data_IF_369771157670
#
_entry.id   IF_369771157670
#
_cell.length_a   1.000
_cell.length_b   1.000
_cell.length_c   1.000
_cell.angle_alpha   90.00
_cell.angle_beta   90.00
_cell.angle_gamma   90.00
#
_symmetry.space_group_name_H-M   'P 1'
#
loop_
_entity.id
_entity.type
_entity.pdbx_description
1 polymer ?
#
# COMPACT_ATOMS: atom_id res chain seq x y z
N UNK A 1 9.72 -14.19 11.31
CA UNK A 1 10.97 -13.52 11.52
C UNK A 1 11.38 -13.34 9.96
N UNK A 2 11.75 -11.70 10.28
CA UNK A 2 12.37 -10.98 9.34
C UNK A 2 12.82 -11.57 8.34
N UNK A 3 13.90 -12.16 8.56
CA UNK A 3 15.01 -13.18 7.54
C UNK A 3 14.46 -14.37 6.83
N UNK A 4 13.38 -14.86 7.09
CA UNK A 4 12.84 -15.79 6.89
C UNK A 4 12.44 -16.07 5.24
N UNK A 5 12.97 -16.71 4.59
CA UNK A 5 12.89 -16.60 3.02
C UNK A 5 11.49 -16.91 1.96
N UNK A 6 11.07 -17.72 3.26
CA UNK A 6 9.72 -18.20 2.14
C UNK A 6 8.93 -17.22 3.01
N UNK A 7 8.81 -16.40 3.37
CA UNK A 7 7.62 -14.85 3.73
C UNK A 7 7.24 -14.49 2.54
N UNK A 8 5.92 -14.65 2.79
CA UNK A 8 5.48 -13.32 2.07
C UNK A 8 6.29 -12.02 1.83
N UNK A 9 5.82 -10.96 0.58
CA UNK A 9 6.80 -9.31 0.35
C UNK A 9 5.86 -8.68 0.38
N UNK A 10 5.93 -7.69 1.15
CA UNK A 10 5.38 -6.38 1.10
C UNK A 10 5.89 -5.12 0.87
N UNK A 11 5.42 -4.67 -0.80
CA UNK A 11 5.99 -3.21 -1.27
C UNK A 11 4.98 -2.37 -1.07
N UNK A 12 5.59 -1.46 -0.17
CA UNK A 12 4.87 0.28 -0.38
C UNK A 12 5.09 0.95 -1.62
N UNK A 13 4.51 0.98 -2.59
CA UNK A 13 4.21 1.61 -3.66
C UNK A 13 4.82 3.18 -3.17
N UNK A 14 2.97 2.98 -2.19
CA UNK A 14 2.32 4.66 -1.77
C UNK A 14 3.92 5.14 -0.52
N UNK A 15 5.23 5.73 -0.92
CA UNK A 15 5.91 5.61 0.23
C UNK A 15 5.96 7.08 1.08
N UNK A 16 4.91 7.82 1.09
CA UNK A 16 4.40 8.63 2.06
C UNK A 16 4.21 7.89 3.33
N UNK A 17 3.48 6.67 2.88
CA UNK A 17 2.48 5.67 4.28
C UNK A 17 3.16 5.11 4.70
N UNK A 18 4.77 5.15 4.79
CA UNK A 18 5.73 5.12 5.53
C UNK A 18 5.36 4.67 7.14
N UNK A 19 4.27 6.19 7.89
CA UNK A 19 4.30 5.59 9.08
C UNK A 19 2.80 4.56 9.47
N UNK A 20 2.58 3.87 8.77
CA UNK A 20 1.37 2.88 8.65
C UNK A 20 2.03 1.87 8.88
N UNK A 21 3.24 1.50 8.00
CA UNK A 21 3.85 -0.05 7.61
C UNK A 21 4.78 0.02 8.91
N UNK A 22 5.10 1.00 9.50
CA UNK A 22 6.40 0.94 10.55
C UNK A 22 5.74 0.58 11.33
N UNK A 23 4.51 1.43 12.00
CA UNK A 23 3.43 0.72 12.73
C UNK A 23 3.00 -0.83 12.82
N UNK A 24 2.96 -1.21 11.87
CA UNK A 24 2.34 -2.49 11.84
C UNK A 24 3.55 -3.59 11.62
N UNK A 25 4.29 -3.27 11.38
CA UNK A 25 6.34 -3.85 11.23
C UNK A 25 6.27 -4.24 12.75
N UNK A 26 6.36 -2.50 13.81
CA UNK A 26 6.10 -2.68 15.33
C UNK A 26 5.39 -3.31 16.18
N UNK A 27 4.20 -3.53 15.73
CA UNK A 27 2.88 -4.48 16.43
C UNK A 27 3.38 -6.03 16.23
N UNK A 28 4.14 -6.64 14.76
CA UNK A 28 4.62 -7.51 14.49
C UNK A 28 5.73 -8.00 15.21
N UNK A 29 6.31 -7.20 15.62
CA UNK A 29 7.45 -7.45 16.52
C UNK A 29 9.05 -7.22 15.33
N UNK A 30 9.11 -6.97 14.73
CA UNK A 30 9.98 -6.85 13.84
C UNK A 30 11.30 -5.65 13.92
N UNK A 31 10.74 -5.07 15.06
CA UNK A 31 11.57 -4.31 15.76
C UNK A 31 11.17 -3.78 17.02
N UNK A 32 12.02 -2.97 18.36
CA UNK A 32 11.36 -2.69 19.40
C UNK A 32 10.00 -1.27 19.11
N UNK A 33 9.00 -1.35 19.32
CA UNK A 33 8.10 0.13 19.00
C UNK A 33 9.34 1.46 19.52
N UNK A 34 9.71 1.11 20.29
CA UNK A 34 10.43 2.42 20.66
C UNK A 34 11.11 3.31 19.63
N UNK A 35 11.44 2.65 18.77
CA UNK A 35 12.35 3.10 17.58
C UNK A 35 11.18 3.51 16.40
N UNK A 36 9.55 4.00 16.82
CA UNK A 36 8.64 4.76 16.21
C UNK A 36 9.07 6.47 16.56
N UNK A 37 9.45 6.81 18.23
CA UNK A 37 9.72 7.92 18.41
C UNK A 37 10.99 8.24 17.54
N UNK A 38 12.24 7.92 17.08
CA UNK A 38 12.98 8.28 16.36
C UNK A 38 12.70 8.35 14.74
N UNK A 39 11.30 8.38 14.21
CA UNK A 39 11.26 8.23 12.42
C UNK A 39 11.39 9.72 12.30
N UNK A 40 12.19 9.44 11.18
CA UNK A 40 12.97 10.81 10.15
C UNK A 40 14.02 11.71 10.86
N UNK A 41 14.65 10.96 11.91
CA UNK A 41 15.83 11.66 12.85
C UNK A 41 17.15 11.16 12.10
N UNK A 42 18.06 12.26 12.26
CA UNK A 42 19.18 11.79 11.30
C UNK A 42 19.88 10.68 11.97
N UNK A 43 20.48 9.57 11.29
CA UNK A 43 21.17 8.35 12.04
C UNK A 43 19.85 6.98 12.09
N UNK A 44 18.72 7.40 12.26
CA UNK A 44 17.84 6.31 12.62
C UNK A 44 17.92 5.66 12.00
N UNK A 45 16.92 4.30 12.44
CA UNK A 45 16.48 3.10 11.58
C UNK A 45 15.60 3.56 10.46
N UNK A 46 14.44 4.61 10.74
CA UNK A 46 12.77 4.57 10.78
C UNK A 46 13.03 5.76 10.05
N UNK A 47 13.49 5.86 8.29
CA UNK A 47 13.43 7.03 7.24
C UNK A 47 12.34 7.24 6.59
N UNK A 48 11.99 8.04 6.10
CA UNK A 48 11.11 9.41 5.40
C UNK A 48 9.70 8.08 4.61
N UNK A 49 11.09 7.62 4.07
CA UNK A 49 10.29 6.30 2.71
C UNK A 49 11.02 4.99 3.44
N UNK A 50 10.71 3.88 2.74
CA UNK A 50 11.22 2.52 3.19
C UNK A 50 12.53 2.62 2.76
N UNK A 51 13.26 1.97 3.41
CA UNK A 51 15.08 1.69 3.36
C UNK A 51 15.03 0.00 3.95
N UNK A 52 15.25 -0.71 2.85
CA UNK A 52 15.58 -1.99 3.15
C UNK A 52 16.57 -2.29 4.19
N UNK A 53 17.80 -1.78 3.62
CA UNK A 53 19.15 -1.57 4.66
C UNK A 53 19.03 -1.09 5.99
N UNK A 54 17.95 -0.76 6.21
CA UNK A 54 17.89 0.01 7.49
C UNK A 54 16.46 -0.44 8.37
N UNK A 55 15.35 -0.55 8.06
CA UNK A 55 14.53 -0.94 8.92
C UNK A 55 13.52 -2.69 8.07
N UNK A 56 14.26 -3.15 9.54
CA UNK A 56 13.51 -4.90 9.49
C UNK A 56 12.10 -4.92 9.05
N UNK A 57 11.95 -6.20 7.95
CA UNK A 57 10.83 -6.49 7.63
C UNK A 57 10.26 -5.38 6.21
N UNK A 58 10.74 -4.20 6.01
CA UNK A 58 10.50 -3.53 4.43
C UNK A 58 11.58 -4.25 3.68
N UNK A 59 10.56 -4.71 2.08
CA UNK A 59 11.36 -5.83 1.12
C UNK A 59 11.74 -5.24 0.27
N UNK A 60 11.52 -3.83 0.00
CA UNK A 60 11.61 -2.99 -1.14
C UNK A 60 11.79 -1.31 -0.67
N UNK A 61 12.77 -0.73 -1.71
CA UNK A 61 12.91 0.37 -1.05
C UNK A 61 11.80 1.24 -1.96
N UNK A 62 11.28 2.43 -1.45
CA UNK A 62 10.32 3.57 -1.87
C UNK A 62 10.61 4.71 -2.07
N UNK A 63 9.49 5.45 -2.29
CA UNK A 63 9.55 6.77 -2.83
C UNK A 63 9.62 7.63 -3.70
N UNK A 64 9.67 6.73 -5.28
CA UNK A 64 9.60 6.96 -6.56
C UNK A 64 8.33 6.46 -6.51
N UNK A 65 7.28 7.55 -6.89
CA UNK A 65 5.87 7.31 -7.57
C UNK A 65 6.00 6.41 -8.60
N UNK A 66 4.91 5.41 -9.06
CA UNK A 66 5.21 4.44 -9.80
C UNK A 66 5.66 3.32 -9.86
N UNK A 67 6.72 3.22 -8.89
CA UNK A 67 7.94 2.21 -9.44
C UNK A 67 7.49 0.79 -8.51
N UNK A 68 7.13 1.08 -7.73
CA UNK A 68 6.60 0.23 -6.73
C UNK A 68 5.70 -1.35 -7.25
N UNK A 69 4.98 -0.87 -8.17
CA UNK A 69 4.75 -2.55 -8.87
C UNK A 69 5.77 -2.98 -9.42
N UNK A 70 6.37 -2.35 -10.26
CA UNK A 70 7.73 -2.90 -11.26
C UNK A 70 8.77 -3.51 -9.98
N UNK A 71 9.14 -2.93 -8.90
CA UNK A 71 9.97 -3.83 -7.83
C UNK A 71 9.11 -4.91 -7.40
N UNK A 72 7.65 -4.83 -7.17
CA UNK A 72 6.77 -6.42 -6.94
C UNK A 72 7.02 -7.14 -7.70
N UNK A 73 6.88 -6.71 -9.57
CA UNK A 73 6.74 -8.05 -10.51
C UNK A 73 8.30 -8.16 -10.25
N UNK A 74 9.68 -7.55 -9.73
CA UNK A 74 11.22 -8.43 -10.14
C UNK A 74 10.89 -9.60 -8.80
N UNK A 75 10.48 -8.91 -8.05
CA UNK A 75 10.02 -10.19 -6.52
C UNK A 75 9.20 -11.35 -6.87
N UNK A 76 7.97 -11.05 -7.40
CA UNK A 76 6.86 -12.24 -7.67
C UNK A 76 7.82 -12.89 -8.61
N UNK A 77 8.65 -12.60 -9.66
CA UNK A 77 9.16 -13.34 -10.42
C UNK A 77 10.65 -14.29 -10.10
N UNK A 78 10.92 -13.47 -9.08
CA UNK A 78 11.88 -14.36 -7.66
C UNK A 78 11.64 -15.44 -7.41
N UNK A 79 10.29 -14.94 -7.04
CA UNK A 79 9.80 -16.43 -6.01
C UNK A 79 9.19 -17.50 -6.43
N UNK A 80 8.46 -17.15 -8.13
CA UNK A 80 7.62 -17.86 -8.11
C UNK A 80 7.79 -19.39 -8.32
N UNK A 81 9.22 -19.80 -8.62
CA UNK A 81 9.60 -21.42 -8.58
C UNK A 81 9.70 -22.02 -6.84
N UNK A 82 9.88 -21.04 -5.84
CA UNK A 82 9.60 -22.00 -4.51
C UNK A 82 8.29 -22.61 -4.19
N UNK A 83 8.95 -23.27 -3.08
CA UNK A 83 7.73 -24.06 -3.04
C UNK A 83 7.41 -23.96 -1.10
N UNK A 84 6.26 -23.87 -0.64
CA UNK A 84 5.54 -23.05 -1.76
C UNK A 84 5.85 -21.68 -2.04
N UNK A 85 4.93 -21.27 -3.02
CA UNK A 85 5.28 -20.01 -3.32
C UNK A 85 4.98 -19.02 -2.83
N UNK A 86 5.70 -17.77 -2.34
CA UNK A 86 5.30 -17.13 -1.35
C UNK A 86 4.38 -15.49 -2.38
N UNK A 87 3.70 -15.28 -1.81
CA UNK A 87 3.08 -13.94 -2.17
C UNK A 87 3.50 -12.99 -2.16
N UNK A 88 3.60 -11.72 -3.37
CA UNK A 88 4.09 -10.66 -3.33
C UNK A 88 3.14 -9.52 -2.87
N UNK A 89 2.56 -8.75 -2.21
CA UNK A 89 1.68 -7.43 -1.60
C UNK A 89 2.25 -6.37 -2.40
N UNK A 90 1.91 -5.17 -2.91
CA UNK A 90 1.64 -3.97 -3.37
C UNK A 90 0.80 -2.99 -3.33
N UNK A 91 1.15 -2.31 -2.14
CA UNK A 91 -0.01 -1.23 -2.07
C UNK A 91 0.34 0.17 -2.87
N UNK A 92 -0.25 0.59 -3.39
CA UNK A 92 0.01 1.89 -4.04
C UNK A 92 -1.46 2.87 -3.91
N UNK A 93 -1.16 4.05 -3.96
CA UNK A 93 -2.43 5.09 -4.08
C UNK A 93 -2.79 5.35 -5.46
N UNK A 94 -3.70 6.04 -5.70
CA UNK A 94 -4.43 6.56 -6.69
C UNK A 94 -4.06 7.16 -7.79
N UNK A 95 -3.13 8.04 -7.24
CA UNK A 95 -2.26 9.00 -8.06
C UNK A 95 -0.62 8.49 -8.37
N UNK A 96 -0.28 7.07 -7.74
CA UNK A 96 0.61 6.80 -8.53
C UNK A 96 0.68 6.05 -9.65
N UNK A 97 -0.60 5.96 -10.37
CA UNK A 97 -1.25 5.80 -11.36
C UNK A 97 -1.41 6.48 -12.42
N UNK A 98 -1.05 7.29 -12.26
CA UNK A 98 -0.41 8.91 -13.65
C UNK A 98 0.69 8.71 -13.54
N UNK A 99 1.54 7.66 -12.83
CA UNK A 99 2.71 7.56 -13.81
C UNK A 99 2.90 6.59 -14.94
N UNK A 100 3.33 6.42 -16.12
CA UNK A 100 3.34 5.95 -17.21
C UNK A 100 4.32 4.52 -16.82
N UNK A 101 5.14 4.33 -15.81
CA UNK A 101 6.11 3.37 -15.45
C UNK A 101 5.21 2.56 -14.76
N UNK A 102 4.28 2.36 -13.99
CA UNK A 102 2.63 1.84 -13.23
C UNK A 102 2.39 1.05 -14.17
N UNK A 103 1.56 1.35 -15.75
CA UNK A 103 0.98 0.92 -17.04
C UNK A 103 2.24 -0.08 -17.66
N UNK A 104 3.39 -0.02 -17.29
CA UNK A 104 4.37 -0.67 -18.24
C UNK A 104 4.89 -1.90 -17.17
N UNK A 105 4.49 -2.17 -15.78
CA UNK A 105 4.42 -3.04 -14.41
C UNK A 105 3.11 -3.81 -14.86
N UNK A 106 2.51 -3.03 -14.83
CA UNK A 106 0.62 -3.98 -15.17
C UNK A 106 0.75 -4.95 -16.00
N UNK A 107 1.43 -4.33 -17.61
CA UNK A 107 1.57 -4.98 -18.54
C UNK A 107 2.79 -6.58 -18.36
N UNK A 108 3.77 -6.13 -17.44
CA UNK A 108 4.54 -7.01 -17.63
C UNK A 108 3.90 -8.21 -16.63
N UNK A 109 3.43 -7.80 -15.25
CA UNK A 109 2.84 -8.57 -14.76
C UNK A 109 2.04 -9.42 -15.51
N UNK A 110 0.87 -9.18 -16.06
CA UNK A 110 0.71 -10.06 -16.96
C UNK A 110 1.38 -10.84 -17.82
N UNK A 111 2.01 -10.34 -18.44
CA UNK A 111 3.14 -10.92 -19.85
C UNK A 111 3.22 -12.14 -19.14
N UNK A 112 4.54 -12.14 -17.90
CA UNK A 112 4.85 -13.11 -17.11
C UNK A 112 3.96 -13.68 -16.14
N UNK A 113 2.24 -13.95 -16.19
CA UNK A 113 0.89 -14.81 -15.49
C UNK A 113 1.49 -14.61 -13.74
N UNK A 114 1.57 -13.07 -13.49
CA UNK A 114 2.45 -13.41 -11.74
C UNK A 114 1.13 -13.07 -10.73
N UNK A 115 0.85 -14.85 -10.63
CA UNK A 115 -0.71 -14.87 -9.71
C UNK A 115 -0.26 -14.95 -8.25
N UNK A 116 1.12 -15.13 -7.99
CA UNK A 116 1.69 -15.01 -6.75
C UNK A 116 1.70 -13.05 -6.66
N UNK A 117 1.57 -12.25 -7.31
CA UNK A 117 1.42 -11.09 -7.28
C UNK A 117 -0.23 -10.36 -6.92
N UNK A 118 -0.29 -9.39 -5.58
CA UNK A 118 -1.61 -8.79 -5.04
C UNK A 118 -1.47 -7.52 -5.23
N UNK A 119 -1.77 -6.56 -6.17
CA UNK A 119 -2.06 -5.15 -6.39
C UNK A 119 -3.31 -4.85 -5.93
N UNK A 120 -2.64 -3.55 -4.53
CA UNK A 120 -3.63 -3.15 -4.07
C UNK A 120 -3.32 -2.26 -4.06
N UNK A 121 -4.86 -1.33 -4.54
CA UNK A 121 -4.93 0.26 -5.14
C UNK A 121 -5.31 0.87 -3.91
N UNK A 122 -5.31 1.51 -3.15
CA UNK A 122 -6.14 2.33 -2.22
C UNK A 122 -6.15 4.10 -2.68
N UNK A 123 -7.74 4.11 -2.92
CA UNK A 123 -8.50 4.51 -3.61
C UNK A 123 -9.26 5.51 -2.98
N UNK A 124 -8.50 6.88 -2.25
CA UNK A 124 -9.25 7.71 -1.44
C UNK A 124 -9.48 9.14 -2.47
N UNK A 125 -9.07 8.89 -3.88
CA UNK A 125 -9.66 10.40 -4.76
C UNK A 125 -8.85 11.27 -4.30
N UNK A 126 -7.57 11.46 -3.57
CA UNK A 126 -6.50 12.56 -3.01
C UNK A 126 -5.62 12.59 -3.04
N UNK A 127 -4.83 13.58 -3.78
CA UNK A 127 -3.42 14.09 -3.60
C UNK A 127 -3.44 14.91 -3.95
N UNK A 128 -1.80 15.28 -3.67
CA UNK A 128 -1.31 16.63 -3.03
C UNK A 128 -1.91 18.24 -2.98
N UNK A 129 -2.22 17.94 -4.59
CA UNK A 129 -2.87 19.32 -4.81
C UNK A 129 -4.13 19.25 -4.85
N UNK A 130 -5.12 18.65 -4.65
CA UNK A 130 -6.45 18.47 -5.16
C UNK A 130 -6.89 16.96 -5.14
N UNK A 131 -8.33 16.85 -5.68
CA UNK A 131 -9.00 15.85 -5.92
C UNK A 131 -8.02 14.90 -7.13
N UNK A 132 -8.13 13.94 -7.38
CA UNK A 132 -7.83 13.38 -7.96
C UNK A 132 -8.51 13.85 -9.81
N UNK A 133 -9.85 13.59 -9.50
CA UNK A 133 -10.97 13.70 -11.00
C UNK A 133 -10.51 15.63 -11.22
N UNK A 134 -10.13 16.42 -10.52
CA UNK A 134 -9.92 17.93 -10.63
C UNK A 134 -8.74 18.05 -11.62
N UNK A 135 -7.48 16.93 -11.65
CA UNK A 135 -5.92 17.10 -11.82
C UNK A 135 -6.01 16.16 -12.69
N UNK A 136 -6.34 14.87 -12.94
CA UNK A 136 -5.85 14.13 -13.80
C UNK A 136 -6.86 12.92 -13.44
N UNK A 137 -8.25 12.86 -14.10
CA UNK A 137 -9.11 11.86 -13.70
C UNK A 137 -8.51 10.07 -14.74
N UNK A 138 -8.76 9.30 -13.75
CA UNK A 138 -7.86 7.44 -13.71
C UNK A 138 -8.93 6.73 -14.43
N UNK A 139 -10.40 7.05 -14.05
CA UNK A 139 -11.53 6.50 -14.24
C UNK A 139 -11.72 6.00 -15.57
N UNK A 140 -12.42 4.68 -15.99
CA UNK A 140 -12.91 3.39 -15.45
C UNK A 140 -11.36 2.68 -15.18
N UNK A 141 -10.83 2.22 -13.71
CA UNK A 141 -9.13 2.11 -13.38
C UNK A 141 -9.31 0.68 -13.44
N UNK A 142 -10.70 -0.15 -12.96
CA UNK A 142 -10.52 -2.00 -13.08
C UNK A 142 -11.00 -2.51 -14.61
N UNK A 143 -11.48 -1.41 -15.21
CA UNK A 143 -11.37 -1.90 -16.93
C UNK A 143 -10.17 -1.74 -17.90
N UNK A 144 -9.11 -0.71 -17.16
CA UNK A 144 -7.87 -0.67 -17.38
C UNK A 144 -7.01 -1.50 -17.40
N UNK A 145 -7.02 -1.94 -16.08
CA UNK A 145 -5.77 -2.54 -15.37
C UNK A 145 -6.87 -4.39 -16.38
N UNK A 146 -8.03 -4.65 -16.12
CA UNK A 146 -8.69 -5.65 -17.17
C UNK A 146 -8.03 -5.83 -18.45
N UNK A 147 -8.08 -4.71 -19.09
CA UNK A 147 -7.90 -4.89 -20.16
C UNK A 147 -6.45 -5.45 -20.43
N UNK A 148 -5.54 -5.30 -19.80
CA UNK A 148 -4.25 -5.61 -19.59
C UNK A 148 -4.19 -7.14 -19.04
N UNK A 149 -5.26 -8.05 -18.64
CA UNK A 149 -4.74 -9.14 -18.42
C UNK A 149 -5.24 -9.34 -16.34
N UNK A 150 -5.16 -8.26 -16.04
CA UNK A 150 -5.95 -8.67 -14.64
C UNK A 150 -6.77 -9.39 -14.16
N UNK A 151 -7.01 -9.58 -13.09
CA UNK A 151 -8.14 -10.26 -12.09
C UNK A 151 -8.18 -9.16 -10.71
N UNK A 152 -9.53 -8.07 -11.29
CA UNK A 152 -9.64 -6.85 -10.09
C UNK A 152 -10.92 -7.03 -9.49
N UNK A 153 -10.81 -7.18 -8.33
CA UNK A 153 -12.03 -7.24 -7.45
C UNK A 153 -12.25 -5.62 -6.70
N UNK A 154 -12.97 -5.03 -6.68
CA UNK A 154 -13.58 -3.95 -5.94
C UNK A 154 -14.16 -3.81 -4.30
N UNK A 155 -13.76 -3.35 -3.29
CA UNK A 155 -14.30 -3.99 -1.69
C UNK A 155 -14.05 -1.98 -1.30
N UNK A 156 -15.13 -2.05 -0.14
CA UNK A 156 -14.98 -1.41 0.96
C UNK A 156 -13.35 -1.11 1.66
N UNK A 157 -12.41 -0.43 1.20
CA UNK A 157 -11.25 -0.69 2.25
C UNK A 157 -11.10 0.02 3.61
N UNK A 158 -12.66 0.12 4.13
CA UNK A 158 -12.79 0.38 6.03
C UNK A 158 -13.74 -0.72 6.07
N UNK A 159 -13.76 -1.87 4.90
CA UNK A 159 -15.08 -3.27 5.93
C UNK A 159 -13.83 -4.21 6.25
N UNK A 160 -13.61 -4.80 7.28
CA UNK A 160 -12.03 -6.23 6.39
C UNK A 160 -13.22 -7.37 6.18
N UNK A 161 -14.55 -7.56 5.85
CA UNK A 161 -15.01 -8.47 5.37
C UNK A 161 -14.86 -8.01 4.10
N UNK A 162 -15.52 -6.92 3.34
CA UNK A 162 -15.28 -6.70 2.03
C UNK A 162 -13.56 -6.51 1.41
N UNK A 163 -12.79 -6.79 2.17
CA UNK A 163 -11.61 -6.76 1.65
C UNK A 163 -11.01 -8.42 1.63
N UNK A 164 -11.48 -9.35 2.74
CA UNK A 164 -12.04 -10.54 3.28
C UNK A 164 -12.68 -11.20 1.84
N UNK A 165 -13.65 -10.80 1.52
CA UNK A 165 -14.28 -11.47 0.63
C UNK A 165 -13.73 -10.84 -0.71
N UNK A 166 -13.15 -10.01 -0.78
CA UNK A 166 -12.33 -9.76 -2.39
C UNK A 166 -11.14 -10.59 -2.62
N UNK A 167 -10.22 -10.67 -1.95
CA UNK A 167 -9.33 -11.31 -1.31
C UNK A 167 -9.26 -12.90 -1.46
N UNK A 168 -10.61 -13.62 -1.20
CA UNK A 168 -11.29 -15.00 -1.46
C UNK A 168 -11.16 -15.22 -2.81
N UNK A 169 -11.67 -13.75 -3.61
CA UNK A 169 -12.91 -14.33 -4.75
C UNK A 169 -11.25 -14.49 -5.91
N UNK A 170 -10.30 -13.83 -5.64
CA UNK A 170 -9.03 -13.24 -6.28
C UNK A 170 -8.02 -14.84 -6.27
N UNK A 171 -8.12 -15.44 -5.07
CA UNK A 171 -7.47 -16.83 -4.98
C UNK A 171 -7.69 -17.61 -6.05
N UNK A 172 -8.98 -17.65 -6.92
CA UNK A 172 -9.20 -18.75 -7.74
C UNK A 172 -8.81 -17.91 -9.06
N UNK A 173 -8.32 -17.23 -9.13
CA UNK A 173 -8.21 -16.02 -10.99
C UNK A 173 -6.56 -17.37 -11.39
N UNK A 174 -6.23 -18.19 -11.03
CA UNK A 174 -4.75 -19.03 -11.18
C UNK A 174 -4.45 -18.40 -12.75
N UNK A 175 -3.12 -17.70 -12.79
CA UNK A 175 -2.33 -17.82 -14.16
C UNK A 175 -2.37 -16.23 -14.69
N UNK A 176 -3.15 -15.14 -13.51
CA UNK A 176 -3.76 -14.01 -13.25
C UNK A 176 -3.17 -12.90 -12.47
N UNK A 177 -2.08 -12.06 -12.76
CA UNK A 177 -1.94 -11.04 -11.51
C UNK A 177 -3.57 -10.40 -10.42
N UNK A 178 -3.46 -10.43 -9.33
CA UNK A 178 -4.58 -10.19 -9.01
C UNK A 178 -4.65 -8.69 -8.47
N UNK A 179 -5.59 -7.92 -8.41
CA UNK A 179 -5.98 -6.28 -7.88
C UNK A 179 -7.11 -6.21 -7.37
N UNK A 180 -6.89 -5.85 -6.11
CA UNK A 180 -7.79 -4.86 -5.20
C UNK A 180 -7.99 -3.95 -5.46
N UNK A 181 -8.94 -3.52 -6.18
CA UNK A 181 -9.36 -1.76 -5.94
C UNK A 181 -10.41 -1.31 -4.59
N UNK A 182 -9.27 -0.98 -3.63
CA UNK A 182 -9.90 -0.35 -2.16
C UNK A 182 -10.30 0.55 -2.05
N UNK A 183 -11.62 0.97 -2.25
CA UNK A 183 -12.14 2.40 -2.31
C UNK A 183 -12.15 2.78 -0.53
N UNK A 184 -11.45 3.80 0.00
CA UNK A 184 -10.89 4.48 0.89
C UNK A 184 -11.21 5.96 1.27
N UNK A 185 -10.94 6.27 2.60
CA UNK A 185 -11.30 7.71 2.93
C UNK A 185 -10.06 8.27 3.64
N UNK A 186 -9.31 9.34 2.86
CA UNK A 186 -7.78 9.99 2.86
C UNK A 186 -8.68 10.28 4.67
N UNK A 187 -7.41 9.83 5.74
CA UNK A 187 -7.17 10.62 7.15
C UNK A 187 -8.87 9.89 7.78
N UNK A 188 -9.19 8.33 7.53
CA UNK A 188 -10.12 7.64 8.00
C UNK A 188 -10.25 7.70 9.89
N UNK A 189 -11.05 7.96 10.44
CA UNK A 189 -11.11 8.06 11.87
C UNK A 189 -10.54 8.87 12.62
N UNK A 190 -10.64 10.26 11.79
CA UNK A 190 -9.79 11.16 12.67
C UNK A 190 -10.70 12.56 11.23
N UNK A 191 -12.14 12.70 12.14
CA UNK A 191 -12.55 13.64 11.68
C UNK A 191 -12.14 14.87 11.08
N UNK A 192 -11.05 15.59 11.70
CA UNK A 192 -10.44 16.94 10.77
C UNK A 192 -9.52 16.46 9.60
N UNK A 193 -9.13 15.51 9.84
CA UNK A 193 -8.20 14.82 8.76
C UNK A 193 -8.91 14.19 7.47
N UNK A 194 -10.37 13.34 7.31
CA UNK A 194 -11.10 12.66 7.06
C UNK A 194 -11.24 13.78 5.47
N UNK A 195 -11.01 13.21 4.38
CA UNK A 195 -11.91 13.44 3.29
C UNK A 195 -10.37 14.53 2.74
N UNK A 196 -9.15 14.50 3.71
CA UNK A 196 -8.04 15.00 2.92
C UNK A 196 -7.76 16.58 3.41
N UNK A 197 -8.83 16.98 4.42
CA UNK A 197 -8.94 18.63 4.77
C UNK A 197 -7.43 18.78 5.07
N UNK A 198 -6.80 19.63 4.11
CA UNK A 198 -5.55 20.10 3.78
C UNK A 198 -5.46 21.47 5.24
N UNK A 199 -6.10 21.53 5.96
CA UNK A 199 -6.24 22.75 7.12
C UNK A 199 -5.41 22.79 7.81
N UNK A 200 -4.10 21.61 8.14
CA UNK A 200 -3.29 21.41 9.31
C UNK A 200 -2.38 21.04 8.42
N UNK A 201 -1.13 21.90 8.24
CA UNK A 201 0.26 22.12 7.92
C UNK A 201 0.99 21.35 8.98
N UNK A 202 0.76 20.82 9.86
CA UNK A 202 1.46 20.79 11.04
C UNK A 202 0.20 20.08 12.19
N UNK A 203 0.56 18.94 12.58
CA UNK A 203 0.04 18.51 13.66
C UNK A 203 0.24 18.84 14.83
N UNK A 204 -0.08 19.88 15.72
CA UNK A 204 -0.04 20.23 16.92
C UNK A 204 0.14 19.43 18.01
N UNK A 205 0.48 19.42 19.11
CA UNK A 205 -0.23 18.29 20.30
C UNK A 205 -1.60 18.56 20.37
N UNK A 206 -2.25 19.59 20.36
CA UNK A 206 -3.72 19.56 20.42
C UNK A 206 -4.36 19.24 19.46
N UNK A 207 -4.53 19.23 18.29
CA UNK A 207 -4.33 18.20 17.08
C UNK A 207 -4.55 16.74 17.29
N UNK A 208 -3.12 16.38 17.69
CA UNK A 208 -2.33 14.74 18.32
C UNK A 208 -3.38 14.18 19.29
N UNK A 209 -3.74 14.75 20.22
CA UNK A 209 -4.67 14.50 21.62
C UNK A 209 -5.60 14.24 21.21
N UNK A 210 -6.76 15.52 19.94
CA UNK A 210 -7.97 15.40 19.87
C UNK A 210 -7.48 14.14 18.83
N UNK A 211 -7.15 13.85 17.94
CA UNK A 211 -7.35 12.36 16.89
C UNK A 211 -6.88 11.27 17.81
N UNK A 212 -5.97 11.20 19.13
CA UNK A 212 -6.12 10.15 19.72
C UNK A 212 -7.20 9.86 20.50
N UNK A 213 -8.23 10.37 21.15
CA UNK A 213 -9.69 10.36 21.84
C UNK A 213 -10.66 10.00 21.17
N UNK A 214 -10.32 10.05 19.40
CA UNK A 214 -11.50 10.11 18.14
C UNK A 214 -11.50 8.58 18.19
N UNK A 215 -9.95 8.17 18.36
CA UNK A 215 -9.33 6.81 17.61
C UNK A 215 -9.89 5.91 18.89
N UNK A 216 -9.86 6.22 19.73
CA UNK A 216 -10.23 5.26 21.70
C UNK A 216 -11.55 5.37 21.37
N UNK A 217 -12.35 6.49 20.88
CA UNK A 217 -14.24 5.92 21.10
C UNK A 217 -14.62 5.06 20.07
N UNK A 218 -13.75 5.21 19.01
CA UNK A 218 -13.82 4.39 17.29
C UNK A 218 -13.53 2.90 17.21
N UNK A 219 -13.11 2.57 18.28
CA UNK A 219 -12.40 1.10 18.53
C UNK A 219 -13.54 -0.05 19.18
N UNK A 220 -14.77 0.13 18.75
CA UNK A 220 -15.56 -0.90 18.93
C UNK A 220 -15.99 -1.52 18.02
#
# INVERSE_FOLDING_TARGET
EPSWEDRDRFVLGKGRGCPALYAALANRSFFPREELWSYRRLGAMLQGFPEVRRAPGVDAPGGSPGQGLGLANGLALALRDRAPVPSVYCLVGDGELQEGVFWESAMTSARFCLDNLVLIIDRDGRQNMGGEEEIMPLEPIAEKLTSFGWAVEECDGHDFASLDGAMAALRTSGGKPRCILACTVSGKGVSFLEGGASGIGELSRDFMDKALRELEKGGD
#
